data_IF_804288486931
#
_entry.id   IF_804288486931
#
_cell.length_a   1.000
_cell.length_b   1.000
_cell.length_c   1.000
_cell.angle_alpha   90.00
_cell.angle_beta   90.00
_cell.angle_gamma   90.00
#
_symmetry.space_group_name_H-M   'P 1'
#
loop_
_entity.id
_entity.type
_entity.pdbx_description
1 polymer ?
#
# COMPACT_ATOMS: atom_id res chain seq x y z
N UNK A 1 -9.01 7.51 13.21
CA UNK A 1 -7.90 7.94 11.90
C UNK A 1 -8.11 9.50 12.13
N UNK A 2 -9.55 10.28 12.08
CA UNK A 2 -9.33 11.63 11.39
C UNK A 2 -8.91 12.80 12.53
N UNK A 3 -9.21 12.48 13.84
CA UNK A 3 -8.38 12.92 14.89
C UNK A 3 -6.88 12.98 14.79
N UNK A 4 -6.03 12.59 14.47
CA UNK A 4 -5.05 12.36 14.08
C UNK A 4 -4.73 12.73 13.20
N UNK A 5 -5.01 12.95 12.25
CA UNK A 5 -4.34 14.12 11.01
C UNK A 5 -4.85 15.96 11.43
N UNK A 6 -5.64 16.12 12.61
CA UNK A 6 -6.26 17.16 12.31
C UNK A 6 -5.20 17.54 13.11
N UNK A 7 -4.63 17.10 14.13
CA UNK A 7 -3.21 17.76 15.10
C UNK A 7 -1.56 17.66 14.30
N UNK A 8 -1.76 17.11 12.59
CA UNK A 8 -0.55 17.07 12.23
C UNK A 8 -0.11 18.94 11.96
N UNK A 9 1.15 18.97 12.14
CA UNK A 9 1.57 20.46 11.94
C UNK A 9 1.07 20.98 10.71
N UNK A 10 0.80 22.23 10.31
CA UNK A 10 0.41 22.73 8.96
C UNK A 10 1.16 22.49 7.91
N UNK A 11 2.61 22.49 8.03
CA UNK A 11 3.31 21.90 6.77
C UNK A 11 3.86 20.60 7.19
N UNK A 12 3.44 20.02 6.21
CA UNK A 12 4.08 18.38 6.34
C UNK A 12 4.37 18.53 4.64
N UNK A 13 5.60 17.97 4.16
CA UNK A 13 6.19 17.71 3.08
C UNK A 13 6.20 16.82 2.56
N UNK A 14 6.26 15.40 3.34
CA UNK A 14 6.59 14.50 3.12
C UNK A 14 5.70 12.63 4.31
N UNK A 15 5.03 12.53 3.22
CA UNK A 15 4.40 11.10 4.27
C UNK A 15 4.70 9.90 3.68
N UNK A 16 5.27 8.76 4.81
CA UNK A 16 5.54 7.27 4.36
C UNK A 16 4.08 6.61 4.57
N UNK A 17 4.02 5.72 4.13
CA UNK A 17 2.62 4.98 4.02
C UNK A 17 2.96 3.81 4.96
N UNK A 18 3.49 3.24 5.83
CA UNK A 18 4.25 2.29 5.63
C UNK A 18 3.14 1.05 6.90
N UNK A 19 1.90 1.49 6.65
CA UNK A 19 0.91 0.22 7.48
C UNK A 19 0.67 -0.92 6.31
N UNK A 20 0.28 -2.15 7.34
CA UNK A 20 -0.06 -3.36 6.72
C UNK A 20 -0.56 -4.42 7.50
N UNK A 21 -2.01 -4.46 7.47
CA UNK A 21 -2.37 -6.00 8.61
C UNK A 21 -2.36 -7.22 7.31
N UNK A 22 -1.88 -8.39 8.07
CA UNK A 22 -1.70 -9.60 7.69
C UNK A 22 -3.08 -10.37 8.17
N UNK A 23 -3.65 -10.52 7.26
CA UNK A 23 -4.89 -11.22 7.73
C UNK A 23 -5.00 -13.21 7.00
N UNK A 24 -5.40 -13.93 8.41
CA UNK A 24 -5.86 -15.14 8.05
C UNK A 24 -6.15 -16.09 6.94
N UNK A 25 -6.91 -15.13 6.41
CA UNK A 25 -7.40 -15.18 4.82
C UNK A 25 -6.64 -14.37 4.04
N UNK A 26 -6.14 -15.51 2.74
CA UNK A 26 -4.97 -13.96 2.08
C UNK A 26 -6.32 -13.46 1.05
N UNK A 27 -7.45 -14.41 0.54
CA UNK A 27 -8.03 -13.14 -0.35
C UNK A 27 -8.47 -12.06 0.36
N UNK A 28 -9.00 -11.39 1.81
CA UNK A 28 -9.26 -10.46 2.11
C UNK A 28 -8.26 -9.60 2.36
N UNK A 29 -7.00 -9.95 2.24
CA UNK A 29 -5.71 -9.03 2.51
C UNK A 29 -5.50 -8.07 1.84
N UNK A 30 -6.03 -8.15 0.10
CA UNK A 30 -6.23 -7.06 -0.45
C UNK A 30 -7.41 -5.81 -0.05
N UNK A 31 -8.45 -6.14 0.38
CA UNK A 31 -9.90 -5.55 0.21
C UNK A 31 -9.36 -4.70 1.51
N UNK A 32 -8.90 -5.03 2.79
CA UNK A 32 -8.61 -4.59 4.07
C UNK A 32 -7.20 -3.54 3.90
N UNK A 33 -6.37 -3.88 3.14
CA UNK A 33 -5.51 -3.04 2.83
C UNK A 33 -5.52 -1.64 1.93
N UNK A 34 -6.17 -2.39 1.15
CA UNK A 34 -6.40 -1.14 -0.41
C UNK A 34 -7.72 -0.29 0.62
N UNK A 35 -8.73 -0.46 1.49
CA UNK A 35 -9.69 0.23 2.08
C UNK A 35 -9.21 0.93 3.22
N UNK A 36 -7.95 0.56 3.68
CA UNK A 36 -7.00 1.23 4.54
C UNK A 36 -5.86 2.17 4.09
N UNK A 37 -5.64 1.95 2.92
CA UNK A 37 -4.60 3.43 2.11
C UNK A 37 -5.60 4.18 1.62
N UNK A 38 -6.98 3.67 0.93
CA UNK A 38 -8.24 4.83 0.27
C UNK A 38 -8.58 5.62 1.50
N UNK A 39 -8.71 5.29 2.94
CA UNK A 39 -9.13 5.85 4.34
C UNK A 39 -8.28 6.96 4.80
N UNK A 40 -6.73 6.40 4.02
CA UNK A 40 -5.68 7.34 4.68
C UNK A 40 -5.78 8.29 3.30
N UNK A 41 -5.13 8.21 2.38
CA UNK A 41 -5.73 9.01 1.10
C UNK A 41 -6.81 10.35 1.01
N UNK A 42 -8.24 9.62 1.52
CA UNK A 42 -9.38 10.71 1.35
C UNK A 42 -9.39 11.54 2.71
N UNK A 43 -8.72 11.02 3.82
CA UNK A 43 -8.59 11.96 5.06
C UNK A 43 -7.26 12.74 5.31
N UNK A 44 -6.40 12.72 3.95
CA UNK A 44 -5.51 13.63 4.27
C UNK A 44 -5.45 14.40 2.95
N UNK A 45 -6.53 13.96 2.45
CA UNK A 45 -7.33 15.24 1.47
C UNK A 45 -8.26 16.35 1.66
N UNK A 46 -9.40 15.18 2.78
CA UNK A 46 -9.80 16.40 3.42
C UNK A 46 -9.76 16.93 4.18
N UNK A 47 -7.37 16.96 5.19
CA UNK A 47 -7.14 17.79 6.14
C UNK A 47 -6.25 18.76 5.58
N UNK A 48 -6.83 19.10 4.46
CA UNK A 48 -6.02 20.12 3.91
C UNK A 48 -4.37 20.35 3.99
N UNK A 49 -3.94 19.79 4.69
CA UNK A 49 -2.46 18.94 4.54
C UNK A 49 -2.13 18.94 3.21
N UNK A 50 -2.85 18.01 2.81
CA UNK A 50 -2.47 17.56 0.61
C UNK A 50 -1.59 18.83 0.24
N UNK A 51 -2.20 20.00 0.19
CA UNK A 51 -1.77 21.62 0.11
C UNK A 51 -0.59 21.69 -0.24
N UNK A 52 0.41 21.36 1.35
CA UNK A 52 1.50 21.72 1.13
C UNK A 52 2.71 20.39 0.56
N UNK A 53 1.71 19.22 0.99
CA UNK A 53 2.62 17.69 0.63
C UNK A 53 2.95 18.05 -1.01
N UNK A 54 4.68 17.27 -1.04
CA UNK A 54 5.77 17.40 -1.82
C UNK A 54 4.91 15.46 -2.11
N UNK A 55 5.02 14.36 -1.76
CA UNK A 55 5.29 12.82 -2.17
C UNK A 55 4.62 12.36 -0.95
N UNK A 56 3.70 10.97 -1.76
CA UNK A 56 3.83 10.31 -0.73
C UNK A 56 4.42 9.11 -0.90
N UNK A 57 5.01 8.25 -0.04
CA UNK A 57 6.13 7.18 -0.47
C UNK A 57 5.15 6.02 0.43
N UNK A 58 4.29 5.16 -0.34
CA UNK A 58 4.18 3.79 -0.34
C UNK A 58 5.25 2.89 -0.11
N UNK A 59 5.43 2.32 0.98
CA UNK A 59 6.32 1.02 1.32
C UNK A 59 5.77 0.07 1.17
N UNK A 60 6.07 -0.52 -0.22
CA UNK A 60 5.91 -1.85 -0.59
C UNK A 60 7.26 -3.20 -0.07
N UNK A 61 6.39 -4.03 0.96
CA UNK A 61 7.92 -5.61 0.98
C UNK A 61 7.74 -5.72 -0.37
N UNK A 62 8.61 -5.54 -0.85
CA UNK A 62 9.55 -5.45 -2.40
C UNK A 62 9.06 -7.52 -2.49
N UNK A 63 9.41 -8.20 -2.08
CA UNK A 63 9.61 -9.75 -1.84
C UNK A 63 8.10 -10.08 -2.20
N UNK A 64 6.84 -9.71 -1.71
CA UNK A 64 5.50 -9.94 -1.84
C UNK A 64 4.60 -9.78 -3.47
N UNK A 65 5.27 -8.95 -3.82
CA UNK A 65 4.84 -8.47 -5.33
C UNK A 65 5.72 -9.16 -6.34
N UNK A 66 6.40 -9.89 -6.17
CA UNK A 66 7.50 -10.82 -6.91
C UNK A 66 6.41 -12.80 -6.31
N UNK A 67 6.00 -12.87 -5.62
CA UNK A 67 5.17 -14.38 -5.76
C UNK A 67 6.30 -14.77 -4.25
N UNK A 68 7.36 -14.63 -3.45
CA UNK A 68 7.99 -15.27 -2.57
C UNK A 68 7.28 -15.74 -1.93
N UNK A 69 5.88 -15.37 -0.90
CA UNK A 69 5.12 -15.79 -0.48
C UNK A 69 4.80 -16.86 -0.81
N UNK A 70 4.18 -17.40 -2.56
CA UNK A 70 3.75 -18.12 -3.01
C UNK A 70 4.70 -19.75 -3.80
N UNK A 71 5.90 -19.44 -3.58
CA UNK A 71 6.90 -20.23 -3.82
C UNK A 71 8.32 -19.45 -4.46
N UNK A 72 8.76 -20.15 -4.73
CA UNK A 72 10.14 -19.60 -5.99
C UNK A 72 9.76 -18.73 -6.73
N UNK A 73 10.58 -17.43 -6.77
CA UNK A 73 10.25 -16.11 -7.58
C UNK A 73 11.28 -16.24 -8.93
N UNK A 74 10.62 -15.56 -10.18
CA UNK A 74 11.81 -15.22 -11.00
C UNK A 74 13.41 -14.74 -10.13
N UNK A 75 14.26 -14.96 -10.47
CA UNK A 75 15.34 -14.55 -9.89
C UNK A 75 16.72 -14.24 -11.44
N UNK A 76 17.35 -12.96 -11.79
CA UNK A 76 17.06 -11.61 -10.89
C UNK A 76 15.39 -11.24 -11.17
N UNK A 77 15.01 -10.38 -9.74
CA UNK A 77 13.63 -9.75 -10.24
C UNK A 77 13.74 -8.20 -10.37
N UNK A 78 12.87 -8.14 -11.40
CA UNK A 78 12.68 -6.45 -11.97
C UNK A 78 11.49 -5.74 -12.10
N UNK A 79 11.80 -4.23 -11.99
CA UNK A 79 10.37 -3.83 -11.97
C UNK A 79 9.67 -3.53 -13.06
N UNK A 80 10.17 -4.22 -14.18
CA UNK A 80 9.05 -4.47 -15.43
C UNK A 80 8.75 -5.89 -15.75
N UNK A 81 9.22 -6.82 -14.38
CA UNK A 81 7.86 -7.87 -14.66
C UNK A 81 7.13 -8.12 -14.48
N UNK A 82 6.28 -9.08 -15.25
CA UNK A 82 4.88 -8.57 -15.38
C UNK A 82 4.28 -8.98 -13.45
N UNK A 83 3.25 -8.32 -13.68
CA UNK A 83 2.38 -8.57 -12.44
C UNK A 83 2.14 -10.33 -11.94
N UNK A 84 1.84 -10.85 -11.12
CA UNK A 84 1.16 -12.47 -11.20
C UNK A 84 -0.07 -12.21 -10.44
N UNK A 85 -0.92 -12.08 -12.06
CA UNK A 85 -2.60 -12.42 -12.13
C UNK A 85 -3.28 -13.41 -13.03
N UNK A 86 -4.29 -13.62 -11.93
CA UNK A 86 -4.77 -14.98 -12.80
C UNK A 86 -4.80 -16.39 -12.29
N UNK A 87 -5.30 -17.10 -12.43
CA UNK A 87 -5.13 -18.87 -11.88
C UNK A 87 -3.80 -18.98 -12.33
N UNK A 88 -2.93 -19.58 -11.16
CA UNK A 88 -3.26 -20.13 -9.74
C UNK A 88 -2.82 -18.88 -8.64
N UNK A 89 -2.45 -17.39 -9.12
CA UNK A 89 -1.77 -16.52 -8.22
C UNK A 89 -2.98 -15.65 -7.57
N UNK A 90 -3.44 -16.05 -6.43
CA UNK A 90 -4.26 -15.00 -5.71
C UNK A 90 -3.95 -13.62 -5.66
N UNK A 91 -5.59 -12.59 -5.80
CA UNK A 91 -5.43 -11.57 -5.77
C UNK A 91 -4.20 -10.49 -4.84
N UNK A 92 -3.48 -9.70 -4.99
CA UNK A 92 -2.74 -9.09 -4.70
C UNK A 92 -2.73 -7.54 -4.28
N UNK A 93 -2.31 -7.22 -2.97
CA UNK A 93 -2.70 -5.62 -2.53
C UNK A 93 -1.75 -4.67 -3.56
N UNK A 94 -0.88 -4.56 -4.40
CA UNK A 94 -0.11 -3.89 -4.64
C UNK A 94 -0.31 -3.90 -6.16
N UNK A 95 -1.52 -4.81 -6.42
CA UNK A 95 -1.67 -4.56 -8.00
C UNK A 95 -3.08 -3.09 -8.12
N UNK A 96 -3.73 -3.18 -6.69
CA UNK A 96 -4.58 -2.32 -7.07
C UNK A 96 -4.70 -1.09 -6.24
#
# INVERSE_FOLDING_TARGET
MSDALKKLPVAVDYVFFCAYVAHTHPAETPTINVAMLQNFLDALGSSGVAKTLKRIILVNPVPKQYGVHLGQPKNLMHKRDPRLEGEPWPRNFYYE
#
